data_IF_533282839196
#
_entry.id   IF_533282839196
#
_cell.length_a   1.000
_cell.length_b   1.000
_cell.length_c   1.000
_cell.angle_alpha   90.00
_cell.angle_beta   90.00
_cell.angle_gamma   90.00
#
_symmetry.space_group_name_H-M   'P 1'
#
loop_
_entity.id
_entity.type
_entity.pdbx_description
1 polymer ?
#
# COMPACT_ATOMS: atom_id res chain seq x y z
N UNK A 1 -12.53 40.57 15.25
CA UNK A 1 -11.64 40.61 14.26
C UNK A 1 -10.38 39.21 13.88
N UNK A 2 -11.21 38.97 12.62
CA UNK A 2 -10.50 38.01 12.27
C UNK A 2 -10.35 36.45 13.10
N UNK A 3 -11.00 35.25 12.39
CA UNK A 3 -10.11 34.89 11.64
C UNK A 3 -11.43 34.21 10.64
N UNK A 4 -11.67 34.91 9.55
CA UNK A 4 -12.35 33.86 8.44
C UNK A 4 -11.27 32.82 7.84
N UNK A 5 -11.76 31.72 8.76
CA UNK A 5 -10.80 30.92 8.33
C UNK A 5 -10.43 30.55 6.59
N UNK A 6 -9.10 30.82 6.22
CA UNK A 6 -8.89 31.30 5.07
C UNK A 6 -8.73 29.08 4.38
N UNK A 7 -9.99 29.22 3.49
CA UNK A 7 -10.44 28.15 3.44
C UNK A 7 -9.74 27.91 1.75
N UNK A 8 -8.32 27.56 2.00
CA UNK A 8 -7.32 27.95 0.62
C UNK A 8 -7.35 26.21 0.36
N UNK A 9 -7.97 26.19 -0.96
CA UNK A 9 -7.66 24.64 -1.91
C UNK A 9 -6.39 24.28 -1.96
N UNK A 10 -6.17 22.86 -1.04
CA UNK A 10 -4.93 22.35 -1.32
C UNK A 10 -4.80 21.48 -2.57
N UNK A 11 -3.70 21.56 -2.77
CA UNK A 11 -3.62 20.57 -4.10
C UNK A 11 -1.81 20.04 -3.91
N UNK A 12 -1.98 18.58 -4.71
CA UNK A 12 -1.35 17.87 -4.72
C UNK A 12 -0.91 17.30 -6.49
N UNK A 13 0.21 17.47 -6.76
CA UNK A 13 0.32 16.02 -7.78
C UNK A 13 0.71 15.03 -8.38
N UNK A 14 -0.26 14.17 -8.52
CA UNK A 14 0.15 13.04 -8.42
C UNK A 14 0.20 12.11 -9.51
N UNK A 15 1.12 11.51 -9.88
CA UNK A 15 2.35 10.38 -10.72
C UNK A 15 1.18 9.36 -11.30
N UNK A 16 0.73 9.20 -12.39
CA UNK A 16 -0.23 8.47 -13.08
C UNK A 16 0.95 7.98 -14.36
N UNK A 17 0.61 6.35 -14.15
CA UNK A 17 1.35 5.91 -15.44
C UNK A 17 0.97 4.96 -16.14
N UNK A 18 0.97 5.03 -17.41
CA UNK A 18 0.22 3.80 -18.70
C UNK A 18 1.17 2.50 -18.83
N UNK A 19 1.31 1.76 -17.92
CA UNK A 19 1.99 0.62 -18.54
C UNK A 19 2.24 -0.09 -19.60
N UNK A 20 4.00 -0.21 -20.04
CA UNK A 20 4.76 -1.01 -20.92
C UNK A 20 4.94 -2.32 -20.51
N UNK A 21 3.91 -3.05 -21.22
CA UNK A 21 4.12 -4.53 -20.74
C UNK A 21 5.07 -5.14 -22.17
N UNK A 22 5.41 -4.48 -22.65
CA UNK A 22 6.80 -4.90 -23.95
C UNK A 22 7.80 -6.01 -22.98
N UNK A 23 8.25 -5.62 -22.06
CA UNK A 23 9.02 -6.68 -21.21
C UNK A 23 8.24 -7.74 -20.78
N UNK A 24 7.73 -9.02 -20.79
CA UNK A 24 7.51 -10.21 -19.74
C UNK A 24 7.46 -10.02 -18.23
N UNK A 25 6.83 -10.37 -17.20
CA UNK A 25 6.91 -10.24 -16.26
C UNK A 25 8.19 -11.57 -15.82
N UNK A 26 8.45 -12.51 -16.63
CA UNK A 26 9.60 -13.23 -16.28
C UNK A 26 10.44 -12.85 -16.19
N UNK A 27 10.39 -12.18 -16.70
CA UNK A 27 12.19 -11.30 -17.53
C UNK A 27 12.57 -9.95 -16.38
N UNK A 28 11.58 -9.76 -16.00
CA UNK A 28 11.39 -8.20 -14.84
C UNK A 28 12.30 -8.88 -13.99
N UNK A 29 13.01 -7.92 -12.68
CA UNK A 29 13.57 -8.19 -11.50
C UNK A 29 12.64 -8.25 -10.69
N UNK A 30 13.42 -9.32 -9.88
CA UNK A 30 12.14 -9.36 -8.11
C UNK A 30 11.46 -8.01 -7.84
N UNK A 31 10.03 -7.75 -7.80
CA UNK A 31 9.10 -7.02 -6.97
C UNK A 31 9.75 -5.58 -7.90
N UNK A 32 9.84 -5.72 -9.16
CA UNK A 32 9.44 -4.59 -10.35
C UNK A 32 8.42 -4.67 -11.24
N UNK A 33 7.63 -3.63 -11.04
CA UNK A 33 6.45 -3.37 -12.26
C UNK A 33 7.06 -3.02 -13.28
N UNK A 34 5.98 -2.94 -14.41
CA UNK A 34 6.44 -2.94 -15.87
C UNK A 34 6.80 -1.31 -15.70
N UNK A 35 7.51 -1.01 -16.58
CA UNK A 35 8.39 0.28 -17.15
C UNK A 35 7.02 1.15 -17.68
N UNK A 36 7.24 2.51 -18.21
CA UNK A 36 6.04 3.21 -18.46
C UNK A 36 5.85 3.48 -19.91
N UNK A 37 4.65 3.35 -20.85
CA UNK A 37 4.10 3.94 -22.17
C UNK A 37 4.65 5.68 -22.10
N UNK A 38 3.61 6.28 -21.07
CA UNK A 38 3.81 7.42 -20.53
C UNK A 38 3.38 7.47 -19.10
N UNK A 39 4.20 9.02 -18.55
CA UNK A 39 3.89 9.11 -17.12
C UNK A 39 3.09 10.31 -17.41
N UNK A 40 2.28 11.12 -16.71
CA UNK A 40 1.72 12.07 -16.61
C UNK A 40 1.73 12.61 -15.10
N UNK A 41 1.96 13.21 -14.52
CA UNK A 41 1.93 14.26 -13.10
C UNK A 41 0.43 15.38 -13.45
N UNK A 42 -0.16 15.57 -12.72
CA UNK A 42 -1.65 16.09 -12.61
C UNK A 42 -1.77 16.57 -11.30
N UNK A 43 -2.42 18.32 -11.48
CA UNK A 43 -2.52 18.39 -10.05
C UNK A 43 -3.92 18.26 -9.48
N UNK A 44 -4.34 17.37 -8.12
CA UNK A 44 -5.83 17.40 -7.84
C UNK A 44 -5.66 17.78 -6.85
N UNK A 45 -7.39 18.59 -6.53
CA UNK A 45 -7.58 18.86 -5.34
C UNK A 45 -7.29 18.01 -4.46
N UNK A 46 -6.68 18.32 -2.80
CA UNK A 46 -6.63 17.49 -1.70
C UNK A 46 -7.67 17.84 -0.71
N UNK A 47 -8.27 16.60 -0.08
CA UNK A 47 -9.12 16.81 0.87
C UNK A 47 -9.20 16.32 1.74
N UNK A 48 -8.80 17.03 3.46
CA UNK A 48 -7.92 16.30 4.88
C UNK A 48 -8.90 15.62 4.90
N UNK A 49 -8.87 14.20 5.20
CA UNK A 49 -9.67 13.46 5.69
C UNK A 49 -10.41 14.02 7.44
N UNK A 50 -9.99 14.93 8.02
CA UNK A 50 -10.80 14.77 9.60
C UNK A 50 -11.76 16.23 9.06
N UNK A 51 -11.78 16.84 7.92
CA UNK A 51 -12.66 18.29 8.03
C UNK A 51 -13.81 17.76 6.94
N UNK A 52 -13.05 16.76 5.92
CA UNK A 52 -14.22 16.84 4.94
C UNK A 52 -15.37 15.83 5.17
N UNK A 53 -16.76 16.28 5.44
CA UNK A 53 -17.64 15.63 5.74
C UNK A 53 -18.21 14.03 5.07
N UNK A 54 -17.46 14.11 3.87
CA UNK A 54 -17.87 13.23 2.54
C UNK A 54 -17.37 11.86 2.83
N UNK A 55 -16.46 11.66 3.63
CA UNK A 55 -15.50 10.65 4.10
C UNK A 55 -16.28 10.09 5.30
N UNK A 56 -16.51 8.57 5.54
CA UNK A 56 -16.79 7.64 6.11
C UNK A 56 -15.75 7.44 7.20
N UNK A 57 -15.88 7.15 8.57
CA UNK A 57 -14.80 6.99 9.03
C UNK A 57 -14.82 5.44 9.78
N UNK A 58 -14.14 4.53 10.58
CA UNK A 58 -13.58 3.87 11.30
C UNK A 58 -13.77 2.33 10.38
N UNK A 59 -13.85 1.02 10.61
CA UNK A 59 -14.14 0.57 9.54
C UNK A 59 -15.26 0.37 8.37
N UNK A 60 -16.29 0.95 8.85
CA UNK A 60 -17.00 1.34 7.57
C UNK A 60 -16.41 2.15 6.39
N UNK A 61 -15.37 2.80 6.70
CA UNK A 61 -14.97 3.75 5.65
C UNK A 61 -13.98 2.83 4.79
N UNK A 62 -13.78 1.50 5.43
CA UNK A 62 -13.00 0.72 4.55
C UNK A 62 -13.51 0.05 2.64
N UNK A 63 -15.17 -0.18 3.54
CA UNK A 63 -16.13 -0.85 2.83
C UNK A 63 -16.39 0.32 1.60
N UNK A 64 -16.93 2.02 2.58
CA UNK A 64 -17.46 2.51 1.71
C UNK A 64 -16.62 3.17 0.72
N UNK A 65 -14.97 3.77 1.08
CA UNK A 65 -14.48 4.39 0.34
C UNK A 65 -12.78 4.03 0.20
N UNK A 66 -12.88 2.22 0.41
CA UNK A 66 -11.57 1.80 0.58
C UNK A 66 -10.28 2.29 1.57
N UNK A 67 -10.53 3.37 2.75
CA UNK A 67 -9.51 3.36 3.54
C UNK A 67 -10.25 3.98 4.87
N UNK A 68 -9.68 4.60 6.01
CA UNK A 68 -10.07 5.28 7.12
C UNK A 68 -8.93 5.29 7.50
N UNK A 69 -8.90 6.62 8.40
CA UNK A 69 -8.20 6.76 9.52
C UNK A 69 -8.08 6.51 10.91
N UNK A 70 -7.49 6.42 11.77
CA UNK A 70 -7.96 5.44 13.13
C UNK A 70 -6.72 6.33 14.06
N UNK A 71 -7.34 6.85 15.38
CA UNK A 71 -6.32 7.08 16.39
C UNK A 71 -5.41 6.06 17.07
N UNK A 72 -4.36 5.68 16.98
CA UNK A 72 -4.06 4.39 17.56
C UNK A 72 -2.12 5.22 18.19
N UNK A 73 -1.82 4.28 19.64
CA UNK A 73 -0.60 5.00 20.33
C UNK A 73 -0.16 3.65 20.22
N UNK A 74 1.19 3.02 19.28
CA UNK A 74 2.07 2.71 19.50
C UNK A 74 2.87 2.00 20.76
N UNK A 75 3.24 0.73 21.14
CA UNK A 75 4.56 0.76 22.35
C UNK A 75 5.56 1.17 21.52
N UNK A 76 5.64 1.64 20.47
CA UNK A 76 6.92 1.76 19.65
C UNK A 76 6.97 3.04 19.39
N UNK A 77 7.98 4.44 19.65
CA UNK A 77 8.29 5.53 19.69
C UNK A 77 9.99 5.93 18.45
N UNK A 78 10.16 6.77 17.59
CA UNK A 78 10.96 7.24 17.29
C UNK A 78 11.65 5.98 16.58
N UNK A 79 13.32 6.07 17.15
CA UNK A 79 14.37 5.23 16.73
C UNK A 79 14.04 3.34 16.80
N UNK A 80 12.61 3.30 17.69
CA UNK A 80 12.43 1.90 18.23
C UNK A 80 12.09 1.73 16.91
N UNK A 81 11.64 2.01 16.20
CA UNK A 81 10.70 1.08 14.86
C UNK A 81 12.39 0.61 13.89
N UNK A 82 13.61 1.39 14.31
CA UNK A 82 14.19 0.70 13.59
C UNK A 82 15.54 -0.41 13.58
N UNK A 83 15.47 -0.93 15.33
CA UNK A 83 16.16 -1.46 16.36
C UNK A 83 15.60 -2.81 16.48
N UNK A 84 16.44 -3.94 15.94
CA UNK A 84 16.49 -5.47 16.33
C UNK A 84 15.61 -5.89 15.65
N UNK A 85 14.33 -6.13 16.40
CA UNK A 85 13.41 -7.23 16.10
C UNK A 85 12.11 -6.65 16.60
N UNK A 86 12.28 -5.31 16.72
CA UNK A 86 10.94 -4.45 17.38
C UNK A 86 9.43 -4.70 16.40
N UNK A 87 9.63 -4.18 15.01
CA UNK A 87 8.83 -4.96 14.08
C UNK A 87 8.57 -5.96 14.13
N UNK A 88 9.38 -7.20 14.19
CA UNK A 88 8.93 -8.70 14.05
C UNK A 88 7.68 -8.95 15.14
N UNK A 89 8.60 -8.45 16.52
CA UNK A 89 8.16 -8.90 17.89
C UNK A 89 7.49 -7.86 18.94
N UNK A 90 6.85 -6.92 18.75
CA UNK A 90 6.22 -5.75 19.44
C UNK A 90 5.00 -5.26 18.06
N UNK A 91 5.39 -4.45 17.14
CA UNK A 91 4.98 -3.69 16.03
C UNK A 91 4.15 -4.59 15.26
N UNK A 92 4.39 -5.56 14.58
CA UNK A 92 3.70 -6.55 13.67
C UNK A 92 2.54 -7.18 14.77
N UNK A 93 2.51 -7.44 15.81
CA UNK A 93 1.55 -8.40 16.55
C UNK A 93 0.40 -7.26 16.90
N UNK A 94 1.24 -5.92 17.55
CA UNK A 94 -0.12 -4.72 17.71
C UNK A 94 -0.61 -4.39 16.97
N UNK A 95 -0.10 -4.53 15.70
CA UNK A 95 -0.91 -3.70 14.04
C UNK A 95 -1.69 -5.26 13.70
N UNK A 96 -1.55 -6.38 13.75
CA UNK A 96 -2.55 -7.37 13.83
C UNK A 96 -3.62 -7.28 14.60
N UNK A 97 -3.51 -7.26 15.97
CA UNK A 97 -5.08 -6.64 16.96
C UNK A 97 -5.50 -5.13 16.27
N UNK A 98 -5.09 -4.39 15.64
CA UNK A 98 -5.84 -3.10 15.45
C UNK A 98 -6.32 -3.28 14.56
N UNK A 99 -6.17 -3.89 12.81
CA UNK A 99 -6.73 -4.65 11.89
C UNK A 99 -7.95 -5.72 12.29
N UNK A 100 -8.07 -6.44 13.49
CA UNK A 100 -8.46 -7.43 13.91
C UNK A 100 -9.98 -6.35 14.23
N UNK A 101 -9.23 -5.52 15.45
CA UNK A 101 -10.53 -4.60 15.87
C UNK A 101 -11.27 -3.60 15.21
N UNK A 102 -10.98 -3.12 13.98
CA UNK A 102 -11.41 -1.84 13.11
C UNK A 102 -12.23 -2.91 11.85
N UNK A 103 -11.65 -4.04 11.73
CA UNK A 103 -12.31 -4.60 10.84
C UNK A 103 -13.11 -5.92 11.43
N UNK A 104 -12.96 -6.51 12.41
CA UNK A 104 -13.95 -7.49 13.12
C UNK A 104 -13.40 -8.84 12.37
N UNK A 105 -12.41 -8.91 12.01
CA UNK A 105 -11.56 -9.97 11.44
C UNK A 105 -11.04 -10.69 12.89
N UNK A 106 -11.34 -12.45 12.59
CA UNK A 106 -11.10 -13.33 13.50
C UNK A 106 -8.91 -13.52 13.76
N UNK A 107 -8.71 -13.78 12.58
CA UNK A 107 -6.87 -13.93 12.60
C UNK A 107 -6.56 -12.89 11.08
N UNK A 108 -5.03 -12.79 11.66
CA UNK A 108 -4.42 -11.72 11.11
C UNK A 108 -2.96 -12.35 11.03
N UNK A 109 -2.40 -11.65 9.99
CA UNK A 109 -0.53 -12.01 10.20
C UNK A 109 -0.74 -10.87 8.91
N UNK A 110 0.99 -10.77 9.17
CA UNK A 110 1.82 -9.53 8.72
C UNK A 110 2.55 -10.11 7.31
N UNK A 111 1.90 -10.19 6.42
CA UNK A 111 2.69 -9.92 4.87
C UNK A 111 4.00 -9.49 5.03
N UNK A 112 4.18 -7.97 5.17
CA UNK A 112 5.43 -7.50 4.57
C UNK A 112 5.05 -6.33 5.90
N UNK A 113 6.38 -5.63 5.55
CA UNK A 113 6.40 -4.26 6.66
C UNK A 113 7.78 -3.63 5.88
N UNK A 114 7.40 -2.10 5.47
CA UNK A 114 8.13 -0.90 4.92
C UNK A 114 8.40 0.48 5.28
N UNK A 115 9.96 0.36 6.03
CA UNK A 115 9.68 1.39 6.45
C UNK A 115 10.35 2.54 5.48
N UNK A 116 9.74 3.81 5.70
CA UNK A 116 10.74 4.98 5.02
C UNK A 116 11.06 6.08 5.53
N UNK A 117 12.38 6.83 5.14
CA UNK A 117 12.79 7.51 5.71
C UNK A 117 13.73 8.42 4.93
N UNK A 118 13.72 8.50 3.33
CA UNK A 118 14.77 8.86 2.67
C UNK A 118 13.53 9.94 1.93
N UNK A 119 14.42 11.01 1.49
CA UNK A 119 13.43 12.22 0.79
C UNK A 119 13.29 11.73 -0.84
N UNK A 120 11.90 11.91 -1.33
CA UNK A 120 11.74 11.34 -2.51
C UNK A 120 12.38 12.72 -3.36
N UNK A 121 13.80 12.34 -4.14
CA UNK A 121 14.13 12.65 -5.28
C UNK A 121 13.14 12.72 -6.64
N UNK A 122 13.09 13.91 -6.97
CA UNK A 122 12.25 13.79 -8.77
C UNK A 122 12.92 12.72 -9.43
N UNK A 123 14.27 12.57 -9.43
CA UNK A 123 15.32 12.14 -10.31
C UNK A 123 15.63 10.50 -10.27
N UNK A 124 14.93 9.65 -8.43
CA UNK A 124 15.57 8.39 -8.74
C UNK A 124 13.85 7.14 -9.42
N UNK A 125 13.61 8.10 -9.88
CA UNK A 125 12.40 6.95 -10.58
C UNK A 125 12.72 7.00 -12.22
N UNK A 126 13.99 5.95 -12.55
CA UNK A 126 13.75 5.72 -13.91
C UNK A 126 12.81 5.03 -14.67
N UNK A 127 11.21 5.71 -14.69
CA UNK A 127 9.87 4.89 -14.56
C UNK A 127 10.02 4.91 -16.56
N UNK A 128 10.86 4.96 -17.54
CA UNK A 128 10.71 4.71 -18.54
C UNK A 128 11.84 3.01 -18.86
N UNK A 129 12.66 3.20 -17.30
CA UNK A 129 13.51 1.99 -17.78
C UNK A 129 12.93 0.42 -17.06
N UNK A 130 13.30 -0.79 -17.18
CA UNK A 130 12.96 -1.85 -16.31
C UNK A 130 13.81 -2.40 -15.68
N UNK A 131 14.29 -2.48 -14.51
CA UNK A 131 15.19 -3.62 -14.14
C UNK A 131 14.97 -5.19 -14.45
N UNK A 132 15.94 -5.78 -14.79
CA UNK A 132 16.35 -7.07 -15.95
C UNK A 132 16.65 -7.92 -14.59
N UNK A 133 15.83 -9.36 -14.76
CA UNK A 133 16.16 -10.70 -14.08
C UNK A 133 17.58 -10.83 -14.15
N UNK A 134 17.73 -11.33 -12.96
CA UNK A 134 19.76 -11.68 -13.11
C UNK A 134 20.42 -10.35 -13.11
N UNK A 135 19.75 -9.04 -13.05
CA UNK A 135 20.54 -7.98 -12.51
C UNK A 135 20.44 -7.73 -11.18
N UNK A 136 22.11 -6.61 -11.04
CA UNK A 136 22.16 -6.66 -9.48
C UNK A 136 21.20 -6.05 -8.45
N UNK A 137 19.64 -6.11 -8.54
CA UNK A 137 18.64 -5.28 -7.60
C UNK A 137 18.30 -6.86 -7.60
N UNK A 138 17.92 -8.01 -8.22
CA UNK A 138 17.39 -9.18 -8.83
C UNK A 138 18.10 -10.19 -7.65
N UNK A 139 19.74 -10.34 -8.10
CA UNK A 139 20.28 -10.82 -7.14
C UNK A 139 20.70 -10.52 -6.05
N UNK A 140 20.35 -8.98 -5.62
CA UNK A 140 20.07 -8.98 -4.51
C UNK A 140 19.31 -8.75 -3.31
N UNK A 141 18.32 -8.97 -4.03
CA UNK A 141 16.84 -9.62 -3.10
C UNK A 141 17.01 -11.14 -3.30
N UNK A 142 17.19 -11.72 -4.37
CA UNK A 142 17.65 -13.07 -3.78
C UNK A 142 18.25 -13.55 -2.75
N UNK A 143 19.28 -12.82 -2.06
CA UNK A 143 20.00 -13.27 -0.93
C UNK A 143 18.89 -13.28 0.72
N UNK A 144 17.60 -13.04 0.04
CA UNK A 144 17.16 -12.81 1.67
C UNK A 144 16.26 -14.35 1.76
N UNK A 145 15.84 -14.81 2.74
CA UNK A 145 15.55 -15.61 3.20
C UNK A 145 14.38 -15.70 2.96
N UNK A 146 13.65 -16.61 1.70
CA UNK A 146 11.42 -16.11 2.24
C UNK A 146 10.79 -16.44 2.74
N UNK A 147 11.19 -17.57 3.76
CA UNK A 147 10.72 -18.04 4.99
C UNK A 147 10.46 -17.21 5.89
N UNK A 148 11.26 -15.60 5.96
CA UNK A 148 10.85 -14.72 7.23
C UNK A 148 10.24 -13.43 6.63
N UNK A 149 9.67 -12.76 7.62
CA UNK A 149 9.42 -11.46 7.42
C UNK A 149 10.48 -10.74 6.80
N UNK A 150 9.82 -10.04 5.61
CA UNK A 150 10.56 -8.53 5.13
C UNK A 150 10.57 -7.26 5.70
N UNK A 151 11.31 -6.40 6.21
CA UNK A 151 11.33 -5.30 6.86
C UNK A 151 12.28 -4.23 6.06
N UNK A 152 11.99 -4.12 4.58
CA UNK A 152 13.06 -2.92 3.85
C UNK A 152 13.11 -1.72 4.91
N UNK A 153 14.35 -1.10 4.75
CA UNK A 153 14.14 0.29 4.74
C UNK A 153 14.73 0.39 6.86
N UNK A 154 14.87 -0.77 7.46
CA UNK A 154 14.95 -0.60 8.98
C UNK A 154 16.37 -0.29 8.70
N UNK A 155 17.58 -0.25 7.43
CA UNK A 155 18.64 -0.17 7.77
C UNK A 155 18.58 1.07 7.16
N UNK A 156 18.42 2.43 8.29
CA UNK A 156 17.84 3.98 7.71
C UNK A 156 19.08 4.70 7.46
N UNK A 157 20.45 4.20 7.65
CA UNK A 157 21.73 4.26 7.25
C UNK A 157 21.95 4.16 5.53
N UNK A 158 21.81 2.72 5.38
CA UNK A 158 22.33 2.22 3.96
C UNK A 158 21.46 2.21 3.37
N UNK A 159 20.36 2.06 3.26
CA UNK A 159 19.12 1.74 2.45
C UNK A 159 17.59 2.20 2.77
N UNK A 160 17.21 3.43 2.78
CA UNK A 160 16.43 4.24 3.44
C UNK A 160 15.68 4.31 2.17
N UNK A 161 14.28 3.97 2.24
CA UNK A 161 13.49 4.10 1.07
C UNK A 161 12.61 5.40 0.85
N UNK A 162 12.76 5.13 -0.42
CA UNK A 162 11.67 6.88 -0.62
C UNK A 162 10.32 5.99 -0.58
N UNK A 163 9.44 7.83 -0.34
CA UNK A 163 7.84 7.45 -0.89
C UNK A 163 7.79 7.88 -2.31
N UNK A 164 6.87 6.38 -2.50
CA UNK A 164 6.04 6.23 -4.34
C UNK A 164 5.31 6.95 -4.82
N UNK A 165 5.51 7.84 -5.38
CA UNK A 165 4.68 8.64 -6.44
C UNK A 165 3.52 8.21 -7.33
N UNK A 166 3.82 7.35 -8.23
CA UNK A 166 3.16 6.79 -9.18
C UNK A 166 1.93 6.07 -8.14
N UNK A 167 0.65 6.08 -8.77
CA UNK A 167 -0.70 5.73 -7.94
C UNK A 167 -0.93 4.09 -8.28
N UNK A 168 -1.17 3.78 -7.32
CA UNK A 168 -0.77 2.09 -7.54
C UNK A 168 -1.98 1.91 -6.10
N UNK A 169 -2.08 0.34 -6.29
CA UNK A 169 -2.47 -0.63 -5.54
C UNK A 169 -1.68 -1.46 -5.28
N UNK A 170 -1.20 -2.30 -4.38
CA UNK A 170 -0.02 -2.95 -3.64
C UNK A 170 -0.71 -4.73 -4.34
N UNK A 171 -1.85 -4.68 -4.32
CA UNK A 171 -2.68 -5.89 -4.75
C UNK A 171 -3.45 -5.88 -5.44
N UNK A 172 -3.98 -6.89 -6.34
CA UNK A 172 -5.31 -7.25 -6.79
C UNK A 172 -5.73 -8.17 -5.91
N UNK A 173 -6.77 -8.58 -6.30
CA UNK A 173 -7.89 -9.71 -5.54
C UNK A 173 -7.46 -11.35 -5.71
N UNK A 174 -6.23 -11.75 -7.05
CA UNK A 174 -5.90 -12.59 -7.31
C UNK A 174 -4.40 -12.64 -6.75
N UNK A 175 -3.40 -11.71 -6.91
CA UNK A 175 -2.49 -10.95 -6.20
C UNK A 175 -2.66 -11.89 -4.76
N UNK A 176 -3.90 -11.14 -3.87
CA UNK A 176 -3.95 -11.57 -2.44
C UNK A 176 -3.84 -12.64 -2.83
N UNK A 177 -4.64 -13.57 -3.27
CA UNK A 177 -5.06 -15.03 -2.99
C UNK A 177 -3.36 -15.84 -3.26
N UNK A 178 -2.79 -15.45 -4.00
CA UNK A 178 -1.43 -15.94 -4.63
C UNK A 178 -0.54 -15.56 -3.77
N UNK A 179 -0.62 -14.39 -3.37
CA UNK A 179 0.30 -14.56 -1.83
C UNK A 179 0.07 -15.82 -0.43
N UNK A 180 -1.28 -15.35 0.05
CA UNK A 180 -1.55 -16.55 0.86
C UNK A 180 -1.62 -18.16 0.52
N UNK A 181 -1.20 -18.24 -0.44
CA UNK A 181 -0.79 -19.53 -0.89
C UNK A 181 0.48 -19.94 -1.07
N UNK A 182 1.70 -19.08 -1.43
CA UNK A 182 2.28 -18.91 -2.30
C UNK A 182 3.75 -18.51 -1.33
N UNK A 183 3.31 -17.25 -0.97
CA UNK A 183 4.42 -16.39 -0.36
C UNK A 183 5.11 -17.25 1.08
N UNK A 184 4.64 -17.38 2.19
CA UNK A 184 4.88 -17.97 2.94
C UNK A 184 4.68 -19.07 3.90
N UNK A 185 5.04 -20.05 4.27
CA UNK A 185 4.56 -21.37 4.85
C UNK A 185 3.52 -20.96 6.14
N UNK A 186 3.84 -19.48 6.60
CA UNK A 186 3.12 -19.05 7.86
C UNK A 186 1.77 -18.81 7.40
N UNK A 187 1.91 -17.69 6.46
CA UNK A 187 0.23 -17.49 6.14
C UNK A 187 -0.14 -18.61 5.58
N UNK A 188 0.06 -19.44 4.85
CA UNK A 188 -0.35 -20.55 4.00
C UNK A 188 -1.27 -21.59 5.18
N UNK A 189 -0.48 -21.99 6.63
CA UNK A 189 -0.52 -22.33 7.46
C UNK A 189 -1.81 -21.50 8.45
N UNK A 190 -1.73 -20.54 8.49
CA UNK A 190 -2.37 -19.76 9.06
C UNK A 190 -4.12 -19.60 8.36
N UNK A 191 -3.84 -19.17 7.03
CA UNK A 191 -5.04 -19.61 6.01
C UNK A 191 -5.36 -20.77 5.45
N UNK A 192 -4.73 -22.22 6.01
CA UNK A 192 -5.25 -23.37 5.85
C UNK A 192 -6.89 -24.02 6.02
N UNK A 193 -7.72 -22.96 7.18
CA UNK A 193 -9.10 -23.35 6.51
C UNK A 193 -10.16 -22.49 5.85
N UNK A 194 -9.36 -21.27 5.30
CA UNK A 194 -9.52 -21.02 4.00
C UNK A 194 -9.34 -21.04 2.48
N UNK A 195 -8.11 -21.98 2.44
CA UNK A 195 -8.06 -22.36 1.43
C UNK A 195 -8.45 -23.92 1.10
N UNK A 196 -9.00 -24.68 2.61
CA UNK A 196 -9.22 -26.02 1.74
C UNK A 196 -10.84 -25.47 1.64
N UNK A 197 -11.34 -24.51 1.86
CA UNK A 197 -12.48 -23.71 2.09
C UNK A 197 -13.27 -23.63 0.55
N UNK A 198 -11.69 -22.94 -0.06
CA UNK A 198 -11.68 -22.77 -1.45
C UNK A 198 -11.56 -23.88 -2.71
N UNK A 199 -11.06 -24.91 -2.09
CA UNK A 199 -10.73 -26.29 -2.66
C UNK A 199 -11.97 -26.99 -2.81
N UNK A 200 -12.94 -26.50 -1.83
CA UNK A 200 -14.14 -26.99 -2.09
C UNK A 200 -15.32 -26.79 -2.58
N UNK A 201 -14.92 -25.82 -3.48
CA UNK A 201 -15.87 -24.76 -4.06
C UNK A 201 -16.76 -23.48 -3.31
N UNK A 202 -16.04 -22.84 -1.55
CA UNK A 202 -16.83 -22.36 -1.31
C UNK A 202 -15.74 -20.71 -1.62
N UNK A 203 -16.21 -19.49 -0.72
CA UNK A 203 -15.96 -18.39 -0.84
C UNK A 203 -15.60 -17.64 0.42
N UNK A 204 -14.48 -18.43 1.17
CA UNK A 204 -14.51 -17.51 2.32
C UNK A 204 -14.48 -16.16 2.05
N UNK A 205 -13.98 -15.04 3.17
CA UNK A 205 -13.46 -13.77 3.13
C UNK A 205 -12.12 -13.64 3.69
N UNK A 206 -11.56 -13.36 2.94
CA UNK A 206 -9.99 -12.81 3.65
C UNK A 206 -9.77 -11.45 2.79
N UNK A 207 -9.00 -10.44 3.63
CA UNK A 207 -8.64 -9.29 3.15
C UNK A 207 -6.86 -9.19 3.16
N UNK A 208 -6.59 -8.03 2.63
CA UNK A 208 -5.31 -7.64 2.76
C UNK A 208 -5.71 -6.17 2.76
N UNK A 209 -4.90 -5.20 4.35
CA UNK A 209 -4.99 -4.23 4.35
C UNK A 209 -3.57 -3.33 4.52
N UNK A 210 -2.94 -2.28 4.21
CA UNK A 210 -1.68 -1.83 4.66
C UNK A 210 -2.13 -1.06 5.67
N UNK A 211 -1.36 -0.61 6.97
CA UNK A 211 -1.36 0.35 8.06
C UNK A 211 -0.43 1.10 7.99
N UNK A 212 -0.60 2.48 7.85
CA UNK A 212 0.22 3.23 7.66
C UNK A 212 0.63 4.50 8.79
N UNK A 213 1.76 4.32 9.45
CA UNK A 213 1.80 4.96 10.68
C UNK A 213 3.12 6.16 10.82
N UNK A 214 2.65 7.53 10.63
CA UNK A 214 4.05 8.19 11.07
C UNK A 214 4.94 7.99 11.65
N UNK A 215 6.23 8.06 12.02
CA UNK A 215 7.03 8.06 12.82
C UNK A 215 7.40 9.47 13.94
N UNK A 216 7.13 10.54 12.93
CA UNK A 216 7.01 11.80 13.54
C UNK A 216 6.31 12.20 12.12
N UNK A 217 5.74 13.78 12.89
CA UNK A 217 4.88 14.82 12.24
C UNK A 217 5.26 14.50 10.90
N UNK A 218 4.30 14.45 9.79
CA UNK A 218 4.15 14.25 8.55
C UNK A 218 3.98 15.75 7.56
N UNK A 219 4.75 16.54 7.27
CA UNK A 219 4.79 17.49 6.36
C UNK A 219 5.05 17.50 4.88
N UNK A 220 6.08 16.70 4.57
CA UNK A 220 6.10 16.36 3.13
C UNK A 220 5.73 14.97 2.95
N UNK A 221 5.53 15.04 1.77
CA UNK A 221 5.63 13.72 0.96
C UNK A 221 4.30 12.66 1.56
N UNK A 222 3.09 13.20 1.88
CA UNK A 222 2.19 12.81 2.54
C UNK A 222 1.56 11.61 1.59
N UNK A 223 0.44 10.57 2.53
CA UNK A 223 -0.11 9.67 1.84
C UNK A 223 -1.23 10.24 1.24
N UNK A 224 -1.10 10.46 -0.30
CA UNK A 224 -2.84 10.72 -0.73
C UNK A 224 -3.39 9.15 -1.12
N UNK A 225 -4.72 9.00 -0.95
CA UNK A 225 -5.78 7.85 -1.10
C UNK A 225 -6.42 8.39 -1.98
N UNK A 226 -7.21 7.95 -2.98
CA UNK A 226 -8.19 7.92 -3.64
C UNK A 226 -9.70 7.31 -3.38
N UNK A 227 -11.06 8.30 -2.67
CA UNK A 227 -11.80 7.32 -2.83
C UNK A 227 -12.33 6.67 -4.29
N UNK A 228 -12.90 5.68 -3.74
CA UNK A 228 -12.51 4.15 -4.85
C UNK A 228 -13.91 4.28 -5.44
N UNK A 229 -14.65 4.95 -5.00
CA UNK A 229 -16.29 5.28 -5.50
C UNK A 229 -15.92 6.38 -7.14
N UNK A 230 -14.86 6.91 -6.39
CA UNK A 230 -14.74 8.42 -8.00
C UNK A 230 -13.80 7.68 -9.03
N UNK A 231 -13.09 7.12 -8.98
CA UNK A 231 -12.32 6.38 -9.97
C UNK A 231 -12.72 5.09 -10.63
N UNK A 232 -12.47 5.98 -12.21
CA UNK A 232 -13.13 5.31 -13.44
C UNK A 232 -12.24 3.39 -12.98
N UNK A 233 -13.13 2.19 -13.34
CA UNK A 233 -12.66 1.16 -13.31
C UNK A 233 -11.66 0.39 -14.37
N UNK A 234 -12.40 1.27 -15.73
CA UNK A 234 -11.75 1.14 -16.89
C UNK A 234 -10.03 1.99 -16.74
N UNK A 235 -9.87 2.90 -15.86
CA UNK A 235 -8.49 3.09 -15.92
C UNK A 235 -7.76 2.49 -14.52
N UNK A 236 -7.92 1.84 -14.25
CA UNK A 236 -7.14 0.72 -13.28
C UNK A 236 -6.59 -0.56 -14.12
N UNK A 237 -5.67 -0.67 -14.46
CA UNK A 237 -4.81 -1.60 -15.35
C UNK A 237 -4.44 -2.59 -14.28
N UNK A 238 -4.17 -3.75 -14.45
CA UNK A 238 -3.93 -4.80 -13.53
C UNK A 238 -1.96 -5.31 -14.08
N UNK A 239 -0.99 -5.16 -13.42
CA UNK A 239 0.15 -5.77 -13.63
C UNK A 239 0.55 -6.62 -12.42
N UNK A 240 1.86 -7.79 -12.61
CA UNK A 240 1.94 -8.64 -12.25
C UNK A 240 3.44 -8.21 -11.68
N UNK A 241 4.03 -8.75 -9.96
CA UNK A 241 5.23 -8.71 -10.15
C UNK A 241 5.76 -10.29 -9.76
N UNK A 242 7.25 -10.33 -10.15
CA UNK A 242 8.00 -11.54 -9.43
C UNK A 242 8.43 -11.27 -8.19
N UNK A 243 7.89 -11.93 -7.23
CA UNK A 243 7.90 -11.83 -5.70
C UNK A 243 8.64 -12.98 -5.00
N UNK A 244 9.24 -13.37 -3.71
CA UNK A 244 10.06 -14.44 -3.45
C UNK A 244 9.09 -15.17 -2.86
N UNK A 245 8.73 -16.61 -2.86
CA UNK A 245 8.11 -17.71 -2.12
C UNK A 245 9.37 -18.39 -1.11
N UNK A 246 8.62 -18.72 -0.12
CA UNK A 246 9.10 -19.95 0.42
C UNK A 246 8.26 -20.97 0.61
N UNK A 247 7.52 -21.30 -0.08
CA UNK A 247 6.71 -22.62 -0.69
C UNK A 247 6.94 -23.61 -2.08
N UNK A 248 7.14 -22.29 -2.77
CA UNK A 248 7.29 -23.22 -4.60
C UNK A 248 8.39 -23.34 -4.74
N UNK A 249 8.92 -24.39 -5.73
CA UNK A 249 9.41 -24.73 -5.91
C UNK A 249 11.13 -24.52 -6.72
N UNK A 250 10.86 -23.18 -7.37
CA UNK A 250 11.31 -22.15 -7.93
C UNK A 250 11.92 -21.07 -6.95
N UNK A 251 10.93 -20.68 -6.16
CA UNK A 251 11.46 -19.97 -4.73
C UNK A 251 11.01 -18.77 -5.44
N UNK A 252 9.98 -18.52 -6.06
CA UNK A 252 9.29 -17.58 -6.64
C UNK A 252 7.84 -17.49 -7.02
N UNK A 253 6.67 -16.90 -6.94
CA UNK A 253 5.82 -16.81 -7.13
C UNK A 253 5.41 -15.00 -8.25
N UNK A 254 4.35 -15.10 -8.91
CA UNK A 254 3.62 -13.95 -8.87
C UNK A 254 3.01 -13.33 -8.16
N UNK A 255 2.92 -12.03 -8.08
CA UNK A 255 1.89 -11.22 -7.47
C UNK A 255 1.15 -10.70 -8.06
N UNK A 256 -0.11 -10.26 -8.18
CA UNK A 256 -0.81 -9.22 -8.95
C UNK A 256 -1.19 -8.36 -8.02
N UNK A 257 -1.25 -6.96 -8.59
CA UNK A 257 -1.17 -4.95 -8.43
C UNK A 257 -1.92 -4.74 -9.25
N UNK A 258 -2.12 -3.00 -8.88
CA UNK A 258 -2.97 -2.48 -9.78
C UNK A 258 -2.35 -1.06 -9.80
N UNK A 259 -2.45 -0.43 -10.94
CA UNK A 259 -1.87 0.75 -11.64
C UNK A 259 -3.51 2.23 -11.91
N UNK A 260 -2.80 3.12 -11.66
CA UNK A 260 -3.96 3.78 -12.35
C UNK A 260 -3.73 4.97 -13.61
N UNK A 261 -3.96 4.27 -14.50
CA UNK A 261 -3.20 5.52 -15.74
C UNK A 261 -4.02 6.86 -15.86
N UNK A 262 -3.24 7.48 -16.84
CA UNK A 262 -3.93 8.72 -16.57
C UNK A 262 -5.60 9.15 -16.77
N UNK A 263 -5.69 9.62 -15.64
CA UNK A 263 -7.43 9.88 -15.77
C UNK A 263 -7.51 10.49 -17.20
N UNK A 264 -9.06 10.49 -17.41
CA UNK A 264 -9.71 11.47 -18.79
C UNK A 264 -10.33 12.62 -17.87
N UNK A 265 -11.01 12.10 -17.01
CA UNK A 265 -11.96 13.50 -15.97
C UNK A 265 -11.14 13.54 -14.57
N UNK A 266 -9.80 14.11 -14.66
CA UNK A 266 -9.46 13.87 -13.16
C UNK A 266 -9.89 15.22 -12.40
N UNK A 267 -10.46 15.53 -12.47
CA UNK A 267 -11.31 16.76 -11.61
C UNK A 267 -12.81 15.91 -10.95
N UNK A 268 -12.83 14.70 -11.14
CA UNK A 268 -13.81 13.83 -10.27
C UNK A 268 -13.23 13.12 -9.55
N UNK A 269 -11.75 12.58 -9.52
CA UNK A 269 -11.49 12.24 -8.68
C UNK A 269 -10.93 12.64 -7.01
N UNK A 270 -11.76 11.98 -6.34
CA UNK A 270 -11.54 12.37 -4.61
C UNK A 270 -10.71 11.93 -3.78
N UNK A 271 -9.23 12.40 -3.84
CA UNK A 271 -8.02 12.38 -2.95
C UNK A 271 -7.93 12.94 -2.03
N UNK A 272 -8.32 11.94 -0.97
CA UNK A 272 -8.15 12.60 0.96
C UNK A 272 -6.32 12.16 1.17
N UNK A 273 -6.19 13.28 1.93
CA UNK A 273 -5.43 13.23 2.80
C UNK A 273 -4.75 13.65 4.08
N UNK A 274 -4.35 13.52 4.99
CA UNK A 274 -3.94 14.30 6.10
C UNK A 274 -2.90 15.30 6.26
N UNK A 275 -2.80 16.68 6.75
CA UNK A 275 -2.26 17.51 7.04
C UNK A 275 -1.73 17.06 7.89
N UNK A 276 -0.39 17.46 8.33
CA UNK A 276 0.75 17.33 9.39
C UNK A 276 0.26 16.05 10.33
N UNK A 277 0.24 14.80 9.83
CA UNK A 277 -0.15 13.76 10.43
C UNK A 277 0.74 13.25 11.11
N UNK A 278 0.09 13.18 12.10
CA UNK A 278 0.72 12.83 13.69
C UNK A 278 0.97 11.56 13.66
N UNK A 279 2.12 10.98 14.54
CA UNK A 279 2.12 10.01 14.98
C UNK A 279 1.13 8.44 15.54
N UNK A 280 -0.03 9.44 15.97
CA UNK A 280 -1.09 8.70 16.28
C UNK A 280 -2.31 8.36 15.39
N UNK A 281 -2.36 9.28 14.44
CA UNK A 281 -3.00 9.22 13.21
C UNK A 281 -2.75 8.20 12.60
N UNK A 282 -3.03 6.93 12.31
CA UNK A 282 -2.92 5.97 11.37
C UNK A 282 -4.34 5.59 10.48
N UNK A 283 -3.35 5.74 9.38
CA UNK A 283 -4.16 5.40 8.14
C UNK A 283 -4.21 3.73 8.17
N UNK A 284 -5.42 3.20 7.82
CA UNK A 284 -5.83 2.08 7.20
C UNK A 284 -6.44 1.98 5.77
N UNK A 285 -5.77 1.49 4.52
CA UNK A 285 -6.54 1.06 3.49
C UNK A 285 -6.36 -0.04 2.74
N UNK A 286 -7.58 -0.68 2.12
CA UNK A 286 -7.42 -1.57 1.70
C UNK A 286 -7.01 -2.34 0.65
N UNK A 287 -6.08 -3.32 0.21
CA UNK A 287 -5.50 -3.41 -0.44
C UNK A 287 -5.92 -4.19 -1.73
N UNK A 288 -7.02 -5.37 -1.18
CA UNK A 288 -7.71 -6.41 -1.72
C UNK A 288 -8.82 -7.06 -0.54
N UNK A 289 -10.18 -7.45 -1.30
CA UNK A 289 -10.78 -7.97 -0.50
C UNK A 289 -11.87 -9.33 -1.50
N UNK A 290 -11.86 -10.32 -1.04
CA UNK A 290 -11.83 -11.33 -1.71
C UNK A 290 -13.57 -11.28 -1.88
N UNK A 291 -14.35 -10.97 -0.55
CA UNK A 291 -15.26 -10.47 -1.09
C UNK A 291 -16.73 -9.18 -2.10
N UNK A 292 -14.88 -8.56 -2.14
CA UNK A 292 -15.32 -7.67 -3.00
C UNK A 292 -14.99 -7.98 -4.91
N UNK A 293 -14.19 -9.21 -4.78
CA UNK A 293 -13.87 -9.27 -6.28
C UNK A 293 -12.40 -8.61 -6.74
N UNK A 294 -11.93 -8.26 -8.02
CA UNK A 294 -11.63 -8.08 -8.49
C UNK A 294 -11.25 -6.17 -8.37
N UNK A 295 -12.75 -6.00 -9.13
CA UNK A 295 -12.98 -4.41 -8.94
C UNK A 295 -14.23 -4.41 -8.55
N UNK A 296 -14.60 -4.65 -7.77
CA UNK A 296 -16.20 -4.93 -6.56
C UNK A 296 -17.31 -5.48 -7.16
N UNK A 297 -16.95 -6.44 -8.20
CA UNK A 297 -18.03 -7.06 -9.22
C UNK A 297 -18.44 -7.90 -8.05
N UNK A 298 -18.11 -8.56 -6.99
CA UNK A 298 -19.00 -9.62 -6.28
C UNK A 298 -20.08 -9.08 -5.26
N UNK A 299 -19.42 -8.01 -4.73
CA UNK A 299 -20.19 -6.93 -3.31
C UNK A 299 -19.87 -5.45 -3.88
N UNK A 300 -20.65 -5.05 -3.19
CA UNK A 300 -20.78 -3.16 -3.26
C UNK A 300 -20.10 -3.02 -2.42
N UNK A 301 -19.10 -3.36 -1.89
CA UNK A 301 -17.68 -2.49 -1.26
C UNK A 301 -16.83 -1.89 -1.73
N UNK A 302 -15.72 -1.41 -1.23
CA UNK A 302 -14.52 -0.88 -2.05
C UNK A 302 -13.40 -2.54 -2.23
N UNK A 303 -13.42 -2.52 -3.30
CA UNK A 303 -12.43 -3.54 -3.24
C UNK A 303 -10.85 -3.35 -3.35
N UNK A 304 -10.44 -2.01 -3.67
CA UNK A 304 -8.76 -1.43 -3.18
C UNK A 304 -8.95 -0.24 -2.47
N UNK A 305 -7.66 0.44 -2.48
CA UNK A 305 -7.26 2.25 -2.30
C UNK A 305 -6.27 2.23 -3.45
N UNK A 306 -6.27 2.65 -4.52
CA UNK A 306 -5.62 3.61 -5.34
C UNK A 306 -4.51 4.79 -4.08
N UNK A 307 -3.68 4.69 -4.01
CA UNK A 307 -2.61 5.52 -3.05
C UNK A 307 -1.06 6.18 -4.20
N UNK A 308 -0.73 7.17 -3.74
CA UNK A 308 0.22 7.58 -4.01
C UNK A 308 1.25 8.87 -3.21
N UNK A 309 1.97 8.66 -3.35
CA UNK A 309 2.71 10.31 -2.61
C UNK A 309 2.63 11.45 -3.55
N UNK A 310 1.59 12.36 -2.98
CA UNK A 310 1.95 13.59 -4.26
C UNK A 310 2.91 14.71 -3.59
N UNK A 311 3.70 15.24 -4.84
CA UNK A 311 4.39 16.52 -3.76
C UNK A 311 3.19 17.74 -3.80
N UNK A 312 3.21 18.38 -2.79
CA UNK A 312 2.90 19.63 -2.43
C UNK A 312 3.70 20.99 -2.35
N UNK A 313 3.30 21.64 -3.43
CA UNK A 313 3.99 23.29 -3.71
C UNK A 313 4.14 23.62 -2.15
N UNK A 314 5.47 24.12 -1.54
CA UNK A 314 5.78 24.70 -0.40
C UNK A 314 6.62 24.10 0.51
N UNK A 315 6.40 22.27 0.31
CA UNK A 315 6.82 21.49 1.37
C UNK A 315 8.33 21.06 1.21
N UNK A 316 8.54 21.91 0.12
CA UNK A 316 10.30 21.20 -0.80
C UNK A 316 10.93 21.21 0.45
N UNK A 317 11.10 22.10 1.06
CA UNK A 317 12.23 22.16 2.39
C UNK A 317 11.69 21.44 3.64
N UNK A 318 10.71 21.01 3.62
CA UNK A 318 10.33 20.25 4.92
C UNK A 318 11.16 18.65 4.57
N UNK A 319 11.25 18.09 6.06
CA UNK A 319 11.98 16.90 5.99
C UNK A 319 11.46 15.81 5.90
N UNK A 320 12.02 14.94 5.00
CA UNK A 320 11.33 13.66 4.54
C UNK A 320 10.75 13.24 5.70
N UNK A 321 9.10 12.36 5.35
CA UNK A 321 8.73 11.91 5.60
C UNK A 321 8.97 10.43 6.63
N UNK A 322 8.99 10.27 7.60
CA UNK A 322 9.84 8.61 8.18
C UNK A 322 7.97 7.94 8.54
N UNK A 323 7.87 6.73 8.38
CA UNK A 323 6.29 6.08 8.27
C UNK A 323 7.19 4.65 8.58
N UNK A 324 6.00 3.92 8.70
CA UNK A 324 6.32 2.32 8.64
C UNK A 324 5.16 2.32 8.44
N UNK A 325 4.77 1.36 7.14
CA UNK A 325 3.82 0.43 6.76
C UNK A 325 3.73 -0.90 6.83
N UNK A 326 2.87 -1.49 7.15
CA UNK A 326 2.12 -2.81 7.81
C UNK A 326 1.37 -3.62 6.76
N UNK A 327 1.75 -4.45 5.83
CA UNK A 327 0.63 -5.29 5.37
C UNK A 327 0.22 -6.14 6.03
N UNK A 328 -1.22 -5.86 6.49
CA UNK A 328 -1.63 -7.26 7.11
C UNK A 328 -2.53 -8.16 6.72
N UNK A 329 -2.61 -9.39 6.31
CA UNK A 329 -3.68 -10.12 5.85
C UNK A 329 -5.07 -10.79 6.72
N UNK A 330 -5.65 -10.60 6.53
CA UNK A 330 -7.47 -10.76 7.44
C UNK A 330 -8.25 -11.88 7.31
N UNK A 331 -8.22 -12.47 7.76
CA UNK A 331 -9.63 -13.73 7.73
C UNK A 331 -10.45 -13.62 8.32
N UNK A 332 -11.48 -13.36 8.04
CA UNK A 332 -12.81 -13.04 8.72
C UNK A 332 -13.56 -14.60 8.92
N UNK A 333 -13.66 -15.70 9.02
CA UNK A 333 -14.14 -16.84 9.27
C UNK A 333 -12.91 -17.53 10.28
#
# INVERSE_FOLDING_TARGET
MGSTGDNTEIYGTFRYSLPDNSIPVQERSLYTSPSSKLVKDIPQKLHDFRTDPSFTHGGAGLDVQGFTYVEHTSALSGEQFFEGKNIEEVYGPEVCELVKNVTGAKRAIIDGVTLRSRLATETEEDLYHVKLKDGPQDMAIKKFDPSVLRVPGRDRKNAPFEPLRVCHSDYDCQGLKDTVRHCRTDIAEMAKPDLEAEDRGESPRYAVYSVWRPIKTVKRDPLGVLDWRTADKSEVEHHQTRALSAITPNGEYLRGSLIHIPPKNPEQLRWAFMSDQQPNEVLILKFADTAAGELGEKRNIAAHCIHGSPSIAGTENEAARESVECRVIAFFE
#
